data_IF_698738338916
#
_entry.id   IF_698738338916
#
_cell.length_a   1.000
_cell.length_b   1.000
_cell.length_c   1.000
_cell.angle_alpha   90.00
_cell.angle_beta   90.00
_cell.angle_gamma   90.00
#
_symmetry.space_group_name_H-M   'P 1'
#
loop_
_entity.id
_entity.type
_entity.pdbx_description
1 polymer ?
#
# COMPACT_ATOMS: atom_id res chain seq x y z
N UNK A 1 19.53 -7.81 -2.31
CA UNK A 1 18.13 -7.50 -3.19
C UNK A 1 16.68 -7.10 -3.11
N UNK A 2 16.59 -8.40 -2.13
CA UNK A 2 15.74 -7.76 -1.60
C UNK A 2 15.06 -6.57 -1.30
N UNK A 3 16.13 -6.13 -0.26
CA UNK A 3 16.21 -5.40 0.73
C UNK A 3 16.08 -4.08 -0.10
N UNK A 4 16.31 -4.17 -1.29
CA UNK A 4 16.78 -3.20 -2.03
C UNK A 4 15.45 -2.61 -2.64
N UNK A 5 14.28 -3.81 -3.01
CA UNK A 5 13.34 -4.01 -3.62
C UNK A 5 12.49 -3.24 -2.45
N UNK A 6 12.20 -3.78 -1.64
CA UNK A 6 11.49 -2.97 0.01
C UNK A 6 11.89 -1.60 -0.09
N UNK A 7 13.28 -0.89 0.11
CA UNK A 7 13.50 0.41 0.14
C UNK A 7 13.17 1.21 -0.80
N UNK A 8 13.40 0.62 -2.36
CA UNK A 8 12.61 1.31 -3.20
C UNK A 8 11.37 1.38 -3.51
N UNK A 9 10.18 0.61 -2.64
CA UNK A 9 9.05 0.75 -2.24
C UNK A 9 8.29 1.49 -1.54
N UNK A 10 9.32 2.33 -0.33
CA UNK A 10 9.50 2.83 0.84
C UNK A 10 9.88 3.83 0.49
N UNK A 11 9.21 5.36 0.81
CA UNK A 11 9.81 6.83 0.82
C UNK A 11 10.51 7.22 1.89
N UNK A 12 11.57 7.36 2.29
CA UNK A 12 12.39 8.05 3.67
C UNK A 12 11.93 9.39 3.58
N UNK A 13 11.06 9.68 4.86
CA UNK A 13 10.68 11.27 5.05
C UNK A 13 11.67 11.48 5.98
N UNK A 14 13.04 12.15 5.84
CA UNK A 14 14.00 11.60 7.23
C UNK A 14 13.79 11.84 8.65
N UNK A 15 13.34 12.33 9.47
CA UNK A 15 12.36 12.83 10.84
C UNK A 15 11.33 11.93 10.93
N UNK A 16 10.38 12.10 10.20
CA UNK A 16 9.01 11.26 10.20
C UNK A 16 8.72 10.03 9.52
N UNK A 17 9.66 9.40 9.43
CA UNK A 17 9.26 7.93 9.22
C UNK A 17 9.08 7.78 7.61
N UNK A 18 8.64 6.52 7.30
CA UNK A 18 8.58 5.79 6.11
C UNK A 18 7.53 6.06 5.79
N UNK A 19 6.72 5.98 4.13
CA UNK A 19 5.47 5.86 3.70
C UNK A 19 5.68 5.08 2.26
N UNK A 20 4.73 3.87 2.71
CA UNK A 20 4.81 2.73 1.98
C UNK A 20 3.57 2.96 0.63
N UNK A 21 4.15 2.88 -0.70
CA UNK A 21 3.27 2.62 -1.62
C UNK A 21 2.85 1.13 -2.15
N UNK A 22 1.36 0.61 -1.86
CA UNK A 22 1.38 -0.68 -2.34
C UNK A 22 1.36 -1.27 -3.66
N UNK A 23 1.27 -0.16 -4.63
CA UNK A 23 1.82 -0.56 -5.90
C UNK A 23 2.82 -1.11 -6.16
N UNK A 24 3.76 0.12 -5.64
CA UNK A 24 5.39 0.23 -5.85
C UNK A 24 5.47 -1.54 -5.46
N UNK A 25 5.44 -1.46 -3.98
CA UNK A 25 5.86 -2.72 -3.16
C UNK A 25 5.51 -4.12 -4.12
N UNK A 26 4.34 -4.30 -4.96
CA UNK A 26 3.47 -5.21 -4.94
C UNK A 26 4.10 -5.56 -6.42
N UNK A 27 4.42 -4.41 -7.54
CA UNK A 27 4.96 -4.63 -8.77
C UNK A 27 6.75 -5.39 -8.83
N UNK A 28 7.21 -4.75 -7.33
CA UNK A 28 8.55 -5.12 -7.27
C UNK A 28 8.45 -6.34 -6.88
N UNK A 29 7.44 -7.23 -6.64
CA UNK A 29 7.90 -8.44 -6.28
C UNK A 29 7.33 -9.26 -4.75
N UNK A 30 6.31 -8.12 -4.10
CA UNK A 30 6.42 -8.36 -2.74
C UNK A 30 4.67 -8.69 -2.36
N UNK A 31 3.92 -9.90 -2.42
CA UNK A 31 2.71 -9.94 -2.59
C UNK A 31 1.82 -9.95 -1.44
N UNK A 32 1.28 -8.69 -1.33
CA UNK A 32 0.46 -8.15 -0.57
C UNK A 32 -0.88 -8.90 -1.22
N UNK A 33 -0.93 -9.17 -1.81
CA UNK A 33 -2.57 -10.06 -2.31
C UNK A 33 -2.26 -11.18 -1.39
N UNK A 34 -1.55 -12.29 -1.23
CA UNK A 34 -1.51 -13.79 -1.27
C UNK A 34 -0.68 -13.91 0.16
N UNK A 35 0.13 -12.97 0.36
CA UNK A 35 0.98 -13.00 1.67
C UNK A 35 1.51 -11.82 2.40
N UNK A 36 -0.05 -11.15 2.43
CA UNK A 36 0.21 -9.81 3.32
C UNK A 36 1.31 -10.06 4.72
N UNK A 37 0.68 -10.58 5.55
CA UNK A 37 1.79 -11.07 6.99
C UNK A 37 2.87 -11.25 6.71
N UNK A 38 3.64 -12.35 5.58
CA UNK A 38 4.73 -12.07 5.31
C UNK A 38 5.39 -11.01 4.84
N UNK A 39 4.52 -10.19 4.02
CA UNK A 39 5.24 -8.41 3.81
C UNK A 39 5.33 -7.80 4.76
N UNK A 40 4.35 -7.91 5.87
CA UNK A 40 4.28 -7.02 6.88
C UNK A 40 5.38 -6.93 8.09
N UNK A 41 5.45 -8.34 8.12
CA UNK A 41 6.93 -9.36 8.90
C UNK A 41 8.24 -8.69 8.36
N UNK A 42 8.14 -8.93 7.16
CA UNK A 42 9.73 -8.48 6.58
C UNK A 42 9.87 -7.04 6.81
N UNK A 43 8.94 -5.85 6.45
CA UNK A 43 9.17 -4.59 6.85
C UNK A 43 9.53 -4.37 7.91
N UNK A 44 8.50 -5.44 8.89
CA UNK A 44 9.05 -5.22 10.06
C UNK A 44 10.63 -5.12 10.74
N UNK A 45 10.98 -6.39 9.78
CA UNK A 45 12.57 -6.67 10.55
C UNK A 45 13.30 -6.00 9.90
N UNK A 46 13.09 -5.18 8.75
CA UNK A 46 13.83 -4.45 7.86
C UNK A 46 13.89 -2.66 8.43
N UNK A 47 12.91 -2.34 8.54
CA UNK A 47 12.47 -1.09 8.69
C UNK A 47 11.99 -0.38 9.99
N UNK A 48 10.73 -1.80 10.32
CA UNK A 48 10.34 -1.19 11.73
C UNK A 48 9.25 -0.71 11.41
N UNK A 49 7.71 -1.50 11.73
CA UNK A 49 6.60 -0.79 11.48
C UNK A 49 6.28 0.34 12.18
N UNK A 50 6.77 0.50 13.28
CA UNK A 50 6.88 1.36 14.32
C UNK A 50 7.13 2.99 13.50
N UNK A 51 8.19 3.45 12.70
CA UNK A 51 8.20 4.23 11.65
C UNK A 51 7.51 4.06 10.56
N UNK A 52 6.78 3.74 10.29
CA UNK A 52 5.66 3.49 9.04
C UNK A 52 4.90 4.23 9.93
N UNK A 53 4.77 5.42 9.00
CA UNK A 53 3.55 6.95 9.43
C UNK A 53 2.15 6.85 8.07
N UNK A 54 2.93 6.51 7.21
CA UNK A 54 1.60 6.64 5.89
C UNK A 54 1.61 5.46 5.34
N UNK A 55 0.64 5.19 4.42
CA UNK A 55 0.42 3.69 3.57
C UNK A 55 0.25 4.89 2.27
N UNK A 56 0.58 5.07 0.80
CA UNK A 56 0.30 5.44 -0.29
C UNK A 56 -0.12 4.53 -0.94
N UNK A 57 -1.87 4.38 -0.76
CA UNK A 57 -2.48 3.34 -1.60
C UNK A 57 -2.85 3.40 -2.65
N UNK A 58 -2.61 2.26 -3.74
CA UNK A 58 -2.85 2.76 -4.63
C UNK A 58 -3.01 0.89 -5.49
N UNK A 59 -3.91 0.61 -6.18
CA UNK A 59 -3.82 -0.45 -7.39
C UNK A 59 -2.91 -0.85 -8.10
N UNK A 60 -2.95 -1.12 -8.78
CA UNK A 60 -2.16 -1.70 -10.12
C UNK A 60 -2.36 -2.03 -11.52
N UNK A 61 -2.52 -1.08 -12.21
CA UNK A 61 -1.93 -1.21 -13.57
C UNK A 61 -1.82 -3.01 -14.23
N UNK A 62 -0.57 -3.72 -13.52
CA UNK A 62 0.32 -4.42 -14.18
C UNK A 62 -0.41 -5.53 -12.88
N UNK A 63 0.23 -7.14 -13.64
CA UNK A 63 0.10 -8.31 -12.99
C UNK A 63 1.57 -7.88 -11.69
N UNK A 64 1.59 -9.31 -10.76
CA UNK A 64 2.37 -9.26 -9.76
C UNK A 64 3.59 -8.98 -10.21
N UNK A 65 4.71 -8.67 -9.62
CA UNK A 65 5.88 -8.58 -10.24
C UNK A 65 6.43 -7.71 -11.37
N UNK A 66 5.63 -6.84 -12.06
CA UNK A 66 5.91 -6.54 -13.24
C UNK A 66 7.18 -5.25 -13.46
N UNK A 67 7.26 -4.57 -12.01
CA UNK A 67 8.48 -3.87 -12.07
C UNK A 67 8.13 -2.67 -12.94
N UNK A 68 6.28 -2.25 -13.50
CA UNK A 68 6.19 -1.34 -13.97
C UNK A 68 5.99 0.22 -13.65
N UNK A 69 5.14 -0.26 -12.21
CA UNK A 69 5.00 0.65 -11.14
C UNK A 69 3.83 1.67 -11.69
N UNK A 70 2.87 1.38 -12.17
CA UNK A 70 1.39 1.72 -12.56
C UNK A 70 0.35 2.23 -11.95
N UNK A 71 0.41 3.45 -11.55
CA UNK A 71 -1.43 2.96 -10.62
C UNK A 71 -2.14 3.23 -11.01
N UNK A 72 -3.52 2.35 -10.07
CA UNK A 72 -4.82 2.15 -10.96
C UNK A 72 -5.50 2.61 -9.79
N UNK A 73 -6.96 2.98 -10.08
CA UNK A 73 -8.02 3.00 -9.20
C UNK A 73 -7.74 2.17 -8.33
N UNK A 74 -8.46 2.24 -6.91
CA UNK A 74 -8.83 1.31 -5.93
C UNK A 74 -9.66 0.69 -6.40
N UNK A 75 -9.65 -0.95 -6.01
CA UNK A 75 -9.80 -1.69 -6.47
C UNK A 75 -10.13 -2.27 -8.00
N UNK A 76 -9.62 -1.36 -9.16
CA UNK A 76 -9.90 -1.69 -10.81
C UNK A 76 -8.74 -2.25 -11.09
N UNK A 77 -7.46 -2.53 -10.45
CA UNK A 77 -6.67 -3.10 -10.48
C UNK A 77 -6.06 -4.64 -9.94
N UNK A 78 -4.91 -4.92 -10.40
CA UNK A 78 -4.64 -6.56 -10.21
C UNK A 78 -4.28 -6.59 -8.45
N UNK A 79 -4.03 -5.45 -7.75
CA UNK A 79 -4.04 -5.70 -5.92
C UNK A 79 -5.60 -6.42 -5.70
N UNK A 80 -6.40 -5.21 -6.19
CA UNK A 80 -7.87 -5.58 -5.84
C UNK A 80 -8.53 -5.13 -4.36
N UNK A 81 -9.85 -4.59 -4.45
CA UNK A 81 -10.28 -3.89 -3.25
C UNK A 81 -10.47 -5.00 -2.21
N UNK A 82 -10.42 -6.41 -2.06
CA UNK A 82 -10.60 -7.02 -0.83
C UNK A 82 -9.08 -6.95 0.19
N UNK A 83 -7.92 -6.48 -0.85
CA UNK A 83 -6.60 -6.28 -0.30
C UNK A 83 -6.54 -5.22 0.40
N UNK A 84 -7.01 -4.29 -0.58
CA UNK A 84 -7.15 -2.60 0.28
C UNK A 84 -8.09 -2.51 1.38
N UNK A 85 -9.25 -3.31 1.86
CA UNK A 85 -9.95 -3.66 2.83
C UNK A 85 -9.23 -4.83 4.12
N UNK A 86 -8.01 -5.54 3.74
CA UNK A 86 -7.50 -6.15 4.83
C UNK A 86 -6.00 -5.05 5.28
N UNK A 87 -5.90 -4.46 4.48
CA UNK A 87 -4.77 -2.89 4.94
C UNK A 87 -5.28 -2.12 5.78
N UNK A 88 -6.73 -2.03 5.16
CA UNK A 88 -7.13 -0.30 6.10
C UNK A 88 -7.33 -1.10 7.53
N UNK A 89 -7.96 -2.39 7.85
CA UNK A 89 -8.23 -2.84 8.91
C UNK A 89 -7.69 -3.71 9.97
N UNK A 90 -5.95 -3.96 9.24
CA UNK A 90 -4.78 -5.07 9.54
C UNK A 90 -4.56 -4.42 10.99
N UNK A 91 -4.75 -5.12 11.92
CA UNK A 91 -4.50 -4.80 13.21
C UNK A 91 -3.21 -4.12 13.41
N UNK A 92 -2.24 -4.41 12.94
CA UNK A 92 -0.65 -3.75 12.59
C UNK A 92 -0.61 -2.31 12.35
N UNK A 93 -1.66 -1.96 11.61
CA UNK A 93 -1.73 -0.89 10.73
C UNK A 93 -2.60 0.31 11.27
N UNK A 94 -2.55 0.23 12.60
CA UNK A 94 -4.21 0.97 12.87
C UNK A 94 -3.11 2.52 13.34
N UNK A 95 -3.86 3.12 13.02
CA UNK A 95 -3.45 4.40 13.21
C UNK A 95 -2.85 5.39 12.36
N UNK A 96 -2.50 4.61 11.25
CA UNK A 96 -1.25 5.31 10.26
C UNK A 96 -2.36 5.80 9.15
N UNK A 97 -1.47 7.24 8.55
CA UNK A 97 -2.44 7.83 7.53
C UNK A 97 -2.20 6.90 5.91
N UNK A 98 -3.50 7.30 5.94
CA UNK A 98 -3.74 6.26 4.03
C UNK A 98 -3.86 7.57 3.12
N UNK A 99 -2.96 7.36 2.39
CA UNK A 99 -2.80 8.45 1.52
C UNK A 99 -3.40 7.91 -0.02
N UNK A 100 -3.99 8.85 -1.11
CA UNK A 100 -4.34 7.99 -2.53
C UNK A 100 -3.26 8.91 -3.30
N UNK A 101 -2.94 8.32 -4.38
CA UNK A 101 -2.18 8.85 -5.74
C UNK A 101 -2.53 8.04 -7.03
N UNK A 102 -3.91 7.55 -7.33
CA UNK A 102 -4.85 6.94 -8.03
C UNK A 102 -4.86 7.81 -8.86
N UNK A 103 -5.13 7.36 -10.32
CA UNK A 103 -5.06 8.34 -11.68
C UNK A 103 -6.42 8.58 -11.55
N UNK A 104 -7.10 9.40 -10.91
CA UNK A 104 -8.29 10.19 -10.52
C UNK A 104 -8.29 11.81 -10.46
N UNK A 105 -9.63 12.45 -10.89
CA UNK A 105 -10.18 13.81 -10.49
C UNK A 105 -10.41 13.87 -8.75
N UNK A 106 -10.48 14.89 -8.46
CA UNK A 106 -10.91 15.06 -7.21
C UNK A 106 -12.26 14.30 -6.87
N UNK A 107 -13.36 14.12 -8.03
CA UNK A 107 -14.68 13.29 -7.54
C UNK A 107 -14.16 12.04 -7.31
N UNK A 108 -13.23 11.37 -8.20
CA UNK A 108 -12.78 10.69 -8.01
C UNK A 108 -12.00 10.02 -6.52
N UNK A 109 -11.16 11.13 -5.99
CA UNK A 109 -10.72 10.52 -5.00
C UNK A 109 -11.89 10.31 -3.83
N UNK A 110 -12.34 11.39 -4.02
CA UNK A 110 -13.84 11.51 -2.98
C UNK A 110 -14.33 10.06 -2.96
N UNK A 111 -14.90 9.34 -4.25
CA UNK A 111 -15.63 7.89 -4.24
C UNK A 111 -14.85 7.21 -3.34
N UNK A 112 -13.44 6.83 -3.63
CA UNK A 112 -12.44 6.07 -3.06
C UNK A 112 -12.28 5.98 -1.70
N UNK A 113 -12.13 7.52 -0.97
CA UNK A 113 -12.36 7.40 0.28
C UNK A 113 -13.14 7.07 0.88
N UNK A 114 -15.02 7.76 0.61
CA UNK A 114 -16.04 6.66 0.98
C UNK A 114 -15.85 5.48 0.98
N UNK A 115 -15.65 4.95 -0.24
CA UNK A 115 -16.17 3.08 0.16
C UNK A 115 -14.58 2.92 1.28
N UNK A 116 -13.98 3.05 1.18
CA UNK A 116 -12.78 2.66 2.28
C UNK A 116 -13.08 2.97 3.51
N UNK A 117 -13.59 3.96 4.23
CA UNK A 117 -14.09 4.30 4.97
C UNK A 117 -15.19 3.55 5.51
N UNK A 118 -16.52 3.53 4.88
CA UNK A 118 -17.27 2.48 4.92
C UNK A 118 -17.16 1.07 5.16
N UNK A 119 -15.91 0.64 4.40
CA UNK A 119 -15.15 -0.71 4.33
C UNK A 119 -14.11 -0.84 6.00
N UNK A 120 -13.81 0.28 6.76
CA UNK A 120 -13.24 0.26 8.27
C UNK A 120 -14.19 0.28 8.87
N UNK A 121 -13.61 -1.08 9.71
CA UNK A 121 -14.31 -1.84 10.94
C UNK A 121 -13.86 -1.69 11.78
N UNK A 122 -12.83 -0.65 12.45
CA UNK A 122 -11.55 -1.11 13.49
C UNK A 122 -12.11 0.34 14.26
#
# INVERSE_FOLDING_TARGET
EELKEILDGVKLDNKMGVCMDTCHIYDGGYDIVNDLEGVLDESDRIIGLDRLKAINMNDSKNPFASHKDRHEKIGEGSIGFDTMVKIINHPKLQGITILLETPNELDGYKKEIQILRKSYTM
#
